data_IF_362460117877
#
_entry.id   IF_362460117877
#
_cell.length_a   1.000
_cell.length_b   1.000
_cell.length_c   1.000
_cell.angle_alpha   90.00
_cell.angle_beta   90.00
_cell.angle_gamma   90.00
#
_symmetry.space_group_name_H-M   'P 1'
#
loop_
_entity.id
_entity.type
_entity.pdbx_description
1 polymer ?
#
# COMPACT_ATOMS: atom_id res chain seq x y z
N UNK A 1 22.27 -13.72 -15.68
CA UNK A 1 21.69 -14.17 -15.46
C UNK A 1 20.78 -14.06 -14.91
N UNK A 2 19.94 -13.75 -15.30
CA UNK A 2 18.59 -14.06 -14.83
C UNK A 2 18.50 -14.50 -13.62
N UNK A 3 18.53 -13.90 -12.62
CA UNK A 3 18.70 -14.39 -11.15
C UNK A 3 16.88 -14.14 -11.09
N UNK A 4 16.18 -15.14 -10.63
CA UNK A 4 14.85 -14.49 -10.04
C UNK A 4 15.05 -13.83 -9.38
N UNK A 5 14.51 -11.97 -9.01
CA UNK A 5 14.78 -11.60 -8.34
C UNK A 5 12.91 -11.52 -7.16
N UNK A 6 12.82 -11.00 -6.08
CA UNK A 6 11.35 -10.63 -6.39
C UNK A 6 11.32 -9.46 -6.22
N UNK A 7 10.12 -8.72 -6.77
CA UNK A 7 10.26 -7.96 -7.79
C UNK A 7 10.12 -6.65 -6.62
N UNK A 8 10.83 -5.32 -7.23
CA UNK A 8 11.00 -4.82 -5.73
C UNK A 8 9.90 -4.02 -5.47
N UNK A 9 9.58 -2.93 -4.62
CA UNK A 9 8.26 -3.01 -4.62
C UNK A 9 8.48 -0.99 -5.16
N UNK A 10 7.42 -0.76 -6.00
CA UNK A 10 7.51 0.18 -7.56
C UNK A 10 7.67 1.63 -6.54
N UNK A 11 8.78 2.43 -6.71
CA UNK A 11 8.86 3.67 -5.67
C UNK A 11 8.09 4.47 -6.34
N UNK A 12 6.94 4.23 -7.14
CA UNK A 12 5.97 4.89 -7.57
C UNK A 12 4.68 4.18 -8.20
N UNK A 13 3.43 4.38 -7.57
CA UNK A 13 2.18 3.69 -8.21
C UNK A 13 1.26 3.80 -7.73
N UNK A 14 -0.09 3.82 -7.85
CA UNK A 14 -1.11 3.52 -7.47
C UNK A 14 -1.84 2.16 -7.34
N UNK A 15 -2.58 1.65 -6.30
CA UNK A 15 -2.74 0.37 -6.51
C UNK A 15 -4.20 0.51 -5.58
N UNK A 16 -5.19 -0.43 -6.44
CA UNK A 16 -6.83 -0.91 -6.17
C UNK A 16 -6.65 -2.35 -5.46
N UNK A 17 -6.77 -2.76 -4.07
CA UNK A 17 -7.10 -4.01 -3.93
C UNK A 17 -8.31 -4.82 -4.40
N UNK A 18 -7.68 -5.94 -4.90
CA UNK A 18 -8.74 -6.53 -5.18
C UNK A 18 -9.51 -7.69 -4.29
N UNK A 19 -8.73 -8.27 -2.99
CA UNK A 19 -9.19 -8.90 -2.02
C UNK A 19 -8.17 -9.21 -0.84
N UNK A 20 -8.67 -9.53 -0.18
CA UNK A 20 -7.86 -10.61 0.81
C UNK A 20 -7.77 -11.42 1.30
N UNK A 21 -6.96 -12.07 1.98
CA UNK A 21 -7.43 -13.39 2.64
C UNK A 21 -6.64 -13.42 4.15
N UNK A 22 -6.98 -13.64 5.49
CA UNK A 22 -7.00 -13.25 6.64
C UNK A 22 -6.80 -14.95 7.02
N UNK A 23 -4.85 -14.56 8.03
CA UNK A 23 -4.55 -15.70 8.97
C UNK A 23 -5.06 -17.06 8.19
N UNK A 24 -4.51 -17.36 6.30
CA UNK A 24 -4.63 -18.40 5.85
C UNK A 24 -6.41 -18.85 5.61
N UNK A 25 -7.13 -17.87 5.83
CA UNK A 25 -8.68 -18.11 5.45
C UNK A 25 -9.05 -17.73 4.07
N UNK A 26 -10.74 -18.04 3.67
CA UNK A 26 -10.54 -17.93 2.38
C UNK A 26 -10.70 -16.58 1.60
N UNK A 27 -10.25 -16.45 0.43
CA UNK A 27 -10.13 -15.02 -0.24
C UNK A 27 -11.46 -14.47 -0.54
N UNK A 28 -11.63 -13.26 -0.04
CA UNK A 28 -12.72 -12.59 0.07
C UNK A 28 -12.29 -11.22 -0.70
N UNK A 29 -12.76 -10.66 -1.76
CA UNK A 29 -13.26 -9.76 -2.83
C UNK A 29 -13.69 -8.58 -2.20
N UNK A 30 -12.87 -7.53 -2.39
CA UNK A 30 -13.29 -5.92 -1.86
C UNK A 30 -14.44 -5.51 -3.01
N UNK A 31 -15.68 -5.00 -2.21
CA UNK A 31 -16.88 -4.60 -2.75
C UNK A 31 -17.64 -3.67 -2.12
N UNK A 32 -17.67 -2.45 -2.69
CA UNK A 32 -17.96 -1.02 -2.41
C UNK A 32 -17.25 -0.65 -1.45
N UNK A 33 -16.36 -1.10 -1.35
CA UNK A 33 -15.16 -0.18 -0.84
C UNK A 33 -14.03 -0.25 -1.28
N UNK A 34 -13.14 1.12 -1.67
CA UNK A 34 -11.79 0.99 -2.14
C UNK A 34 -10.72 1.37 -0.92
N UNK A 35 -10.07 0.07 -1.29
CA UNK A 35 -8.94 0.07 -0.34
C UNK A 35 -7.85 0.56 -1.30
N UNK A 36 -7.11 1.53 -1.10
CA UNK A 36 -6.28 2.11 -2.25
C UNK A 36 -4.66 2.51 -1.44
N UNK A 37 -3.68 2.03 -2.45
CA UNK A 37 -2.38 2.36 -1.82
C UNK A 37 -1.49 3.29 -2.52
N UNK A 38 -1.06 4.19 -2.07
CA UNK A 38 -0.04 5.12 -2.89
C UNK A 38 1.13 5.12 -2.60
N UNK A 39 1.91 4.99 -3.52
CA UNK A 39 3.86 4.98 -3.07
C UNK A 39 4.37 6.11 -4.00
N UNK A 40 4.83 7.24 -3.30
CA UNK A 40 5.76 8.27 -3.89
C UNK A 40 6.60 8.05 -3.23
N UNK A 41 7.85 7.54 -3.91
CA UNK A 41 9.52 7.26 -3.50
C UNK A 41 9.42 6.42 -2.27
N UNK A 42 9.77 7.05 -1.00
CA UNK A 42 9.98 6.56 0.86
C UNK A 42 8.69 6.56 1.33
N UNK A 43 8.01 6.90 0.55
CA UNK A 43 6.34 7.39 1.09
C UNK A 43 5.32 6.91 1.01
N UNK A 44 4.56 6.28 1.87
CA UNK A 44 3.04 5.45 1.43
C UNK A 44 1.73 5.95 2.35
N UNK A 45 0.37 5.97 1.65
CA UNK A 45 -0.38 6.54 2.53
C UNK A 45 -1.22 4.94 2.26
N UNK A 46 -2.71 4.96 2.99
CA UNK A 46 -3.16 3.34 2.54
C UNK A 46 -4.68 3.95 3.12
N UNK A 47 -5.38 4.12 2.05
CA UNK A 47 -7.45 4.80 2.41
C UNK A 47 -7.86 3.82 3.83
N UNK A 48 -7.17 2.42 4.04
CA UNK A 48 -7.93 2.20 5.30
C UNK A 48 -7.11 3.33 6.58
N UNK A 49 -6.17 4.00 6.50
CA UNK A 49 -5.79 5.25 7.44
C UNK A 49 -4.68 4.57 7.92
N UNK A 50 -3.82 4.47 7.70
CA UNK A 50 -2.44 4.56 8.18
C UNK A 50 -1.11 5.09 6.72
N UNK A 51 -0.48 5.86 7.41
CA UNK A 51 0.58 6.10 6.13
C UNK A 51 2.26 6.81 7.09
N UNK A 52 2.70 6.28 5.99
CA UNK A 52 4.19 6.87 6.82
C UNK A 52 5.44 6.77 5.65
N UNK A 53 6.62 6.20 6.28
CA UNK A 53 7.45 5.36 5.49
C UNK A 53 7.58 3.74 4.63
N UNK A 54 8.23 3.35 3.56
CA UNK A 54 8.23 2.25 3.49
C UNK A 54 9.51 1.59 3.05
N UNK A 55 10.34 0.75 3.75
CA UNK A 55 11.82 0.13 3.54
C UNK A 55 11.66 -1.12 2.80
N UNK A 56 12.23 -1.37 1.69
CA UNK A 56 12.78 -2.50 0.86
C UNK A 56 14.10 -3.27 1.14
N UNK A 57 13.85 -4.69 0.98
CA UNK A 57 14.83 -5.50 1.22
C UNK A 57 14.51 -6.63 0.05
N UNK A 58 14.99 -6.52 -1.21
CA UNK A 58 14.67 -7.68 -1.94
C UNK A 58 13.21 -7.28 -2.27
N UNK A 59 12.35 -8.36 -2.16
CA UNK A 59 11.09 -8.31 -1.82
C UNK A 59 10.37 -8.12 -1.08
N UNK A 60 10.93 -7.40 -0.13
CA UNK A 60 10.39 -7.95 1.09
C UNK A 60 10.03 -6.35 1.46
N UNK A 61 9.16 -6.17 2.01
CA UNK A 61 8.81 -4.43 2.40
C UNK A 61 8.21 -4.47 3.91
N UNK A 62 8.62 -3.45 4.24
CA UNK A 62 7.90 -2.81 5.63
C UNK A 62 7.30 -1.98 5.27
N UNK A 63 6.21 -1.52 5.51
CA UNK A 63 5.06 0.03 6.12
C UNK A 63 5.34 0.31 7.67
N UNK A 64 6.20 1.55 7.26
CA UNK A 64 6.61 2.12 9.06
C UNK A 64 5.51 3.14 8.76
N UNK A 65 4.28 2.83 10.12
CA UNK A 65 3.31 3.66 10.38
C UNK A 65 3.67 4.85 11.28
N UNK A 66 3.67 5.74 10.73
CA UNK A 66 3.76 7.32 11.05
C UNK A 66 2.80 8.25 11.42
N UNK A 67 1.15 7.70 10.40
CA UNK A 67 0.22 8.12 11.03
C UNK A 67 -0.71 7.54 11.21
N UNK A 68 -1.79 7.44 11.82
CA UNK A 68 -2.59 6.79 11.47
C UNK A 68 -2.45 5.32 13.20
N UNK A 69 -2.74 4.03 12.69
CA UNK A 69 -2.65 3.02 13.47
C UNK A 69 -1.42 2.99 13.63
N UNK A 70 -0.79 2.54 15.11
CA UNK A 70 0.91 2.76 15.32
C UNK A 70 1.63 1.42 14.89
N UNK A 71 2.65 1.05 14.49
CA UNK A 71 3.18 -0.18 14.62
C UNK A 71 3.73 -0.12 12.58
N UNK A 72 4.02 -1.11 12.64
CA UNK A 72 4.73 -1.84 11.17
C UNK A 72 3.90 -2.95 10.65
N UNK A 73 3.68 -2.77 9.40
CA UNK A 73 3.49 -3.80 8.47
C UNK A 73 4.55 -4.70 8.08
N UNK A 74 4.86 -5.78 7.67
CA UNK A 74 5.56 -6.64 7.06
C UNK A 74 5.51 -7.25 5.67
N UNK A 75 5.70 -7.35 4.97
CA UNK A 75 5.18 -8.45 3.63
C UNK A 75 6.59 -8.74 2.77
N UNK A 76 5.79 -9.53 2.08
CA UNK A 76 6.73 -10.12 0.37
C UNK A 76 5.59 -10.20 -0.66
N UNK A 77 6.35 -9.14 -1.59
CA UNK A 77 5.89 -8.67 -3.00
C UNK A 77 6.35 -9.78 -4.14
N UNK A 78 4.81 -10.48 -4.74
CA UNK A 78 5.12 -10.70 -5.96
C UNK A 78 4.29 -10.03 -7.06
N UNK A 79 5.08 -10.21 -8.39
CA UNK A 79 4.09 -9.72 -9.77
C UNK A 79 3.56 -10.97 -10.11
N UNK A 80 2.57 -10.73 -10.32
CA UNK A 80 1.19 -11.74 -11.27
C UNK A 80 1.00 -10.48 -12.28
N UNK A 81 1.33 -10.97 -13.37
CA UNK A 81 0.74 -10.05 -14.66
C UNK A 81 1.20 -8.63 -14.57
N UNK A 82 0.16 -8.06 -14.39
CA UNK A 82 0.16 -6.61 -13.81
C UNK A 82 0.07 -6.38 -11.93
N UNK A 83 -0.65 -7.18 -11.67
CA UNK A 83 -0.96 -7.15 -10.43
C UNK A 83 0.18 -7.49 -9.00
N UNK A 84 0.47 -7.38 -8.15
CA UNK A 84 0.81 -7.36 -6.91
C UNK A 84 0.28 -8.17 -6.30
N UNK A 85 0.68 -9.59 -5.63
CA UNK A 85 0.51 -10.30 -4.48
C UNK A 85 1.90 -9.99 -3.06
N UNK A 86 1.02 -9.69 -2.27
CA UNK A 86 1.44 -9.50 -1.25
C UNK A 86 0.77 -10.47 0.01
N UNK A 87 2.00 -10.75 0.88
CA UNK A 87 1.54 -11.56 2.06
C UNK A 87 2.77 -11.23 3.03
N UNK A 88 1.89 -11.30 4.28
CA UNK A 88 2.75 -10.46 5.27
C UNK A 88 2.01 -10.87 6.46
N UNK A 89 2.61 -10.33 7.50
CA UNK A 89 2.45 -10.02 9.08
C UNK A 89 1.58 -8.29 9.85
N UNK A 90 0.64 -8.31 10.17
CA UNK A 90 0.40 -7.00 10.51
C UNK A 90 1.45 -6.92 12.07
N UNK A 91 1.10 -5.82 12.46
CA UNK A 91 1.67 -5.40 14.10
C UNK A 91 1.22 -6.80 15.32
N UNK A 92 -0.18 -6.70 14.89
CA UNK A 92 -0.70 -8.16 15.39
C UNK A 92 -0.27 -9.23 16.09
N UNK A 93 0.27 -9.34 15.14
CA UNK A 93 0.59 -10.79 14.84
C UNK A 93 -0.10 -11.63 13.53
N UNK A 94 -1.07 -11.02 13.01
CA UNK A 94 -1.93 -11.76 11.91
C UNK A 94 -1.33 -11.46 10.86
N UNK A 95 -1.69 -13.10 9.87
CA UNK A 95 -0.91 -12.91 8.79
C UNK A 95 -2.37 -12.60 7.38
N UNK A 96 -1.93 -11.78 6.55
CA UNK A 96 -2.43 -11.40 5.37
C UNK A 96 -2.20 -11.77 4.03
N UNK A 97 -2.52 -12.12 3.10
CA UNK A 97 -2.75 -12.06 1.32
C UNK A 97 -3.46 -11.37 1.03
N UNK A 98 -2.96 -10.24 0.26
CA UNK A 98 -3.96 -9.32 -0.38
C UNK A 98 -3.21 -9.20 -1.66
N UNK A 99 -4.28 -8.98 -2.60
CA UNK A 99 -3.88 -8.37 -4.11
C UNK A 99 -4.18 -7.13 -4.15
N UNK A 100 -3.17 -6.88 -5.41
CA UNK A 100 -3.41 -5.00 -5.80
C UNK A 100 -3.11 -5.30 -7.29
N UNK A 101 -4.23 -4.55 -7.57
CA UNK A 101 -4.06 -3.99 -9.05
C UNK A 101 -3.94 -2.52 -9.50
N UNK A 102 -3.16 -2.23 -10.77
CA UNK A 102 -2.72 -0.78 -10.58
C UNK A 102 -3.85 -0.16 -11.20
N UNK A 103 -3.83 1.29 -10.62
CA UNK A 103 -5.02 2.14 -10.71
C UNK A 103 -4.43 2.98 -12.10
N UNK A 104 -5.51 2.85 -13.46
CA UNK A 104 -5.35 3.97 -14.10
C UNK A 104 -4.92 5.29 -13.46
N UNK A 105 -4.23 6.25 -14.71
CA UNK A 105 -4.46 7.84 -13.90
C UNK A 105 -3.27 7.86 -13.10
N UNK A 106 -2.12 6.82 -12.95
CA UNK A 106 -1.23 7.47 -11.98
C UNK A 106 0.10 8.40 -12.67
N UNK A 107 0.11 8.45 -13.68
CA UNK A 107 1.08 9.43 -14.51
C UNK A 107 1.05 11.12 -13.92
N UNK A 108 2.14 11.66 -14.02
CA UNK A 108 2.06 12.97 -13.42
C UNK A 108 2.89 13.63 -12.04
N UNK A 109 1.85 14.18 -11.34
CA UNK A 109 2.24 14.37 -10.27
C UNK A 109 2.19 13.63 -9.49
N UNK A 110 3.73 13.63 -8.17
CA UNK A 110 3.99 12.26 -6.92
C UNK A 110 4.16 13.50 -6.10
N UNK A 111 4.16 13.58 -5.14
CA UNK A 111 4.61 13.88 -4.05
C UNK A 111 3.92 13.32 -2.51
N UNK A 112 4.56 13.84 -1.49
CA UNK A 112 4.27 13.40 -0.02
C UNK A 112 4.09 14.17 0.87
N UNK A 113 3.12 14.89 1.58
CA UNK A 113 3.02 16.07 2.43
C UNK A 113 2.59 15.66 3.79
N UNK A 114 3.10 15.84 4.73
CA UNK A 114 2.98 15.62 6.02
C UNK A 114 2.74 17.01 6.95
N UNK A 115 1.62 16.46 8.24
CA UNK A 115 2.28 17.55 9.03
C UNK A 115 1.92 16.61 10.29
N UNK A 116 1.56 17.54 11.32
CA UNK A 116 1.58 16.68 13.08
C UNK A 116 0.68 14.97 12.83
N UNK A 117 -0.45 15.67 12.71
CA UNK A 117 -1.72 14.40 12.75
C UNK A 117 -1.74 14.18 11.14
N UNK A 118 -1.24 14.25 10.47
CA UNK A 118 -2.03 14.17 9.01
C UNK A 118 -1.12 13.84 7.83
N UNK A 119 -1.13 12.88 6.77
CA UNK A 119 -0.35 12.67 6.08
C UNK A 119 -1.15 12.78 4.32
N UNK A 120 -0.54 13.10 3.26
CA UNK A 120 -1.09 13.28 2.59
C UNK A 120 -0.27 12.79 1.28
N UNK A 121 -0.38 12.01 0.38
CA UNK A 121 0.21 11.74 -0.81
C UNK A 121 -0.69 11.21 -2.07
N UNK A 122 0.23 12.03 -3.37
CA UNK A 122 -0.70 11.76 -4.57
C UNK A 122 0.31 10.96 -5.20
N UNK A 123 -0.19 10.21 -6.22
CA UNK A 123 0.23 9.70 -7.70
C UNK A 123 -0.59 9.87 -8.18
N UNK A 124 -0.27 10.74 -9.81
CA UNK A 124 -1.45 11.54 -10.62
C UNK A 124 -1.87 11.82 -10.16
N UNK A 125 -3.22 11.14 -10.63
CA UNK A 125 -4.82 11.90 -10.14
C UNK A 125 -5.11 10.89 -9.04
N UNK A 126 -4.72 10.08 -8.14
CA UNK A 126 -5.29 9.93 -7.14
C UNK A 126 -4.38 10.15 -5.73
N UNK A 127 -5.41 10.51 -4.98
CA UNK A 127 -4.87 10.96 -3.52
C UNK A 127 -5.71 10.46 -2.50
N UNK A 128 -4.76 10.17 -1.41
CA UNK A 128 -4.87 9.84 -0.42
C UNK A 128 -4.83 10.39 1.19
N UNK A 129 -5.39 10.76 2.32
CA UNK A 129 -5.16 11.49 2.79
C UNK A 129 -5.67 10.56 4.29
N UNK A 130 -4.54 11.07 5.09
CA UNK A 130 -4.15 9.83 6.44
C UNK A 130 -4.42 10.80 7.51
N UNK A 131 -5.17 10.79 8.39
CA UNK A 131 -5.24 11.48 9.76
C UNK A 131 -5.22 10.72 11.05
N UNK A 132 -5.18 11.03 12.12
CA UNK A 132 -4.98 10.03 13.27
C UNK A 132 -6.68 9.59 13.40
N UNK A 133 -7.43 9.10 13.02
CA UNK A 133 -9.17 8.38 13.13
C UNK A 133 -9.47 8.17 11.38
N UNK A 134 -8.48 8.60 10.22
CA UNK A 134 -9.12 7.86 9.13
C UNK A 134 -8.59 8.23 7.89
N UNK A 135 -8.72 7.31 6.96
CA UNK A 135 -8.08 7.18 5.35
C UNK A 135 -9.17 7.70 4.42
N UNK A 136 -9.17 8.49 3.89
CA UNK A 136 -9.80 9.69 2.69
C UNK A 136 -9.13 9.07 1.01
N UNK A 137 -9.64 8.98 0.25
CA UNK A 137 -9.46 8.24 -0.71
C UNK A 137 -9.93 9.33 -2.25
N UNK A 138 -9.43 9.89 -3.18
CA UNK A 138 -10.12 10.89 -4.03
C UNK A 138 -9.43 11.13 -5.38
N UNK A 139 -9.88 10.81 -6.61
CA UNK A 139 -9.09 11.26 -7.89
C UNK A 139 -9.41 12.48 -7.68
N UNK A 140 -8.44 13.27 -9.04
CA UNK A 140 -8.75 14.75 -8.69
C UNK A 140 -9.05 14.70 -10.83
#
# INVERSE_FOLDING_TARGET
>A
MGEVRGVPVPERGAWLRRGISRNGGPFVEDRGTEVVWLQAGSYYADSRGFAGTTSFDGSQVRFHHLTGEPGDDTGTLRRDGENLVEWGTNPDGGTFLEIWTPLPGADGVTGSWSGPDHHVVRVGRHVVHVDSRAGTYWRL
#
